data_IF_005072781392
#
_entry.id   IF_005072781392
#
_cell.length_a   1.000
_cell.length_b   1.000
_cell.length_c   1.000
_cell.angle_alpha   90.00
_cell.angle_beta   90.00
_cell.angle_gamma   90.00
#
_symmetry.space_group_name_H-M   'P 1'
#
loop_
_entity.id
_entity.type
_entity.pdbx_description
1 polymer ?
#
# COMPACT_ATOMS: atom_id res chain seq x y z
N UNK A 1 -2.57 -37.95 -28.00
CA UNK A 1 -2.43 -36.81 -29.41
C UNK A 1 -1.15 -36.48 -29.09
N UNK A 2 -0.77 -35.96 -30.46
CA UNK A 2 1.12 -35.41 -30.90
C UNK A 2 0.89 -34.25 -30.78
N UNK A 3 1.92 -33.32 -30.05
CA UNK A 3 2.94 -32.11 -30.37
C UNK A 3 2.39 -30.79 -31.04
N UNK A 4 2.36 -30.16 -30.19
CA UNK A 4 3.10 -28.75 -30.15
C UNK A 4 3.45 -28.02 -29.25
N UNK A 5 5.12 -28.20 -28.87
CA UNK A 5 5.58 -27.21 -28.17
C UNK A 5 6.31 -25.73 -28.92
N UNK A 6 5.42 -24.42 -29.33
CA UNK A 6 6.25 -23.40 -29.49
C UNK A 6 7.26 -22.88 -29.05
N UNK A 7 8.12 -23.21 -28.95
CA UNK A 7 9.18 -22.70 -28.33
C UNK A 7 9.46 -21.32 -28.88
N UNK A 8 9.74 -19.69 -28.65
CA UNK A 8 9.98 -18.77 -28.43
C UNK A 8 11.32 -17.93 -28.06
N UNK A 9 12.58 -17.97 -29.05
CA UNK A 9 13.41 -17.35 -28.42
C UNK A 9 13.48 -16.21 -27.55
N UNK A 10 14.22 -15.96 -26.96
CA UNK A 10 14.37 -14.43 -26.70
C UNK A 10 15.32 -13.57 -27.67
N UNK A 11 14.90 -12.14 -27.55
CA UNK A 11 15.83 -11.47 -27.93
C UNK A 11 15.84 -9.70 -26.83
N UNK A 12 16.70 -10.00 -25.75
CA UNK A 12 17.03 -9.16 -24.73
C UNK A 12 17.98 -7.87 -25.51
N UNK A 13 17.37 -6.58 -25.85
CA UNK A 13 18.10 -5.47 -26.15
C UNK A 13 18.74 -4.91 -24.86
N UNK A 14 20.19 -5.23 -24.32
CA UNK A 14 20.79 -4.50 -23.00
C UNK A 14 21.13 -3.08 -23.82
N UNK A 15 20.46 -1.88 -23.17
CA UNK A 15 20.84 -0.49 -23.64
C UNK A 15 21.99 -0.25 -22.25
N UNK A 16 22.81 -0.02 -22.58
CA UNK A 16 24.25 -0.06 -21.94
C UNK A 16 24.27 1.61 -21.42
N UNK A 17 24.79 1.43 -19.84
CA UNK A 17 25.43 2.29 -19.26
C UNK A 17 26.04 3.38 -19.75
N UNK A 18 25.60 4.60 -19.13
CA UNK A 18 25.87 5.72 -19.30
C UNK A 18 26.31 6.90 -17.77
N UNK A 19 27.51 6.26 -17.77
CA UNK A 19 28.10 6.97 -15.78
C UNK A 19 28.18 8.67 -16.49
N UNK A 20 27.92 9.86 -15.72
CA UNK A 20 28.39 10.94 -15.81
C UNK A 20 27.51 11.95 -15.14
N UNK A 21 28.01 12.33 -14.11
CA UNK A 21 28.27 13.51 -13.28
C UNK A 21 27.90 13.61 -11.85
N UNK A 22 28.63 13.77 -10.95
CA UNK A 22 28.63 14.34 -9.46
C UNK A 22 29.60 16.06 -9.71
N UNK A 23 28.24 16.53 -9.27
CA UNK A 23 28.73 18.12 -9.19
C UNK A 23 27.08 18.83 -8.31
N UNK A 24 26.95 18.88 -7.06
CA UNK A 24 28.00 20.15 -6.38
C UNK A 24 27.18 21.47 -6.41
N UNK A 25 26.44 21.56 -5.70
CA UNK A 25 25.49 22.97 -5.50
C UNK A 25 25.56 22.70 -3.96
N UNK A 26 26.35 23.19 -3.25
CA UNK A 26 26.17 23.78 -1.70
C UNK A 26 25.76 25.52 -2.48
N UNK A 27 24.24 25.94 -1.51
CA UNK A 27 23.66 27.16 -1.72
C UNK A 27 22.93 27.24 -0.69
N UNK A 28 23.45 28.09 0.25
CA UNK A 28 22.81 28.30 1.38
C UNK A 28 22.59 29.90 1.11
N UNK A 29 21.12 30.72 0.80
CA UNK A 29 21.31 32.22 1.25
C UNK A 29 21.32 32.64 2.53
N UNK A 30 22.42 33.50 2.73
CA UNK A 30 22.16 34.46 3.95
C UNK A 30 21.42 35.83 3.97
N UNK A 31 20.31 35.58 4.96
CA UNK A 31 19.75 36.91 4.99
C UNK A 31 20.05 37.96 6.29
N UNK A 32 20.40 38.76 6.68
CA UNK A 32 21.33 39.34 7.62
C UNK A 32 20.19 39.29 8.93
N UNK A 33 20.58 39.20 10.50
CA UNK A 33 20.68 40.78 11.49
C UNK A 33 19.51 41.03 12.15
N UNK A 34 18.90 40.43 12.87
CA UNK A 34 18.34 41.33 13.88
C UNK A 34 18.47 40.68 15.31
N UNK A 35 19.06 41.39 16.31
CA UNK A 35 19.58 41.61 17.28
C UNK A 35 18.69 40.54 18.33
N UNK A 36 18.85 40.25 19.56
CA UNK A 36 18.39 39.68 20.65
C UNK A 36 19.18 38.99 21.76
N UNK A 37 19.81 39.10 22.70
CA UNK A 37 19.67 38.24 24.31
C UNK A 37 19.94 37.20 24.38
N UNK A 38 21.40 37.06 25.00
CA UNK A 38 22.01 35.86 25.75
C UNK A 38 20.84 35.89 26.86
N UNK A 39 20.93 34.52 27.01
CA UNK A 39 20.71 34.02 28.59
C UNK A 39 21.09 32.86 28.97
N UNK A 40 22.02 32.16 29.60
CA UNK A 40 22.07 30.56 30.18
C UNK A 40 21.79 30.86 31.35
N UNK A 41 20.89 29.72 32.06
CA UNK A 41 21.26 28.41 32.78
C UNK A 41 19.72 27.33 32.41
N UNK A 42 20.27 26.24 32.59
CA UNK A 42 20.57 25.77 34.14
C UNK A 42 20.50 24.20 33.91
N UNK A 43 20.88 23.63 35.06
CA UNK A 43 21.05 22.19 35.14
C UNK A 43 19.60 22.39 35.93
N UNK A 44 18.62 21.27 35.81
CA UNK A 44 17.58 20.91 36.57
C UNK A 44 16.41 19.71 35.77
N UNK A 45 16.68 19.11 36.80
CA UNK A 45 15.56 17.79 36.60
C UNK A 45 14.02 18.07 36.53
N UNK A 46 13.83 16.93 35.50
CA UNK A 46 12.20 16.87 34.96
C UNK A 46 11.39 15.29 35.71
N UNK A 47 11.58 15.05 36.69
CA UNK A 47 10.07 14.03 36.79
C UNK A 47 8.76 13.94 36.39
N UNK A 48 8.45 13.60 35.80
CA UNK A 48 6.77 13.08 36.00
C UNK A 48 6.11 13.51 34.21
N UNK A 49 5.67 12.22 33.67
CA UNK A 49 4.54 11.36 34.47
C UNK A 49 4.15 10.84 32.99
N UNK A 50 3.76 9.15 33.07
CA UNK A 50 3.21 8.78 32.12
C UNK A 50 3.40 7.95 31.10
N UNK A 51 3.38 7.41 30.55
CA UNK A 51 2.83 6.16 30.63
C UNK A 51 3.39 4.23 29.95
N UNK A 52 2.95 3.58 31.13
CA UNK A 52 3.28 2.13 30.87
C UNK A 52 2.48 1.91 29.70
N UNK A 53 3.25 0.67 28.32
CA UNK A 53 2.15 0.53 27.39
C UNK A 53 3.06 -0.81 27.02
N UNK A 54 3.19 -1.95 28.46
CA UNK A 54 3.13 -3.41 28.00
C UNK A 54 1.22 -4.12 28.47
N UNK A 55 0.70 -4.07 26.96
CA UNK A 55 -0.46 -5.55 26.76
C UNK A 55 -0.16 -5.69 25.33
N UNK A 56 0.11 -6.91 25.02
CA UNK A 56 0.00 -7.93 24.00
C UNK A 56 -2.09 -7.99 24.32
N UNK A 57 -3.13 -7.97 23.37
CA UNK A 57 -4.45 -8.85 23.72
C UNK A 57 -5.19 -7.47 22.56
N UNK A 58 -5.59 -8.18 21.21
CA UNK A 58 -6.93 -8.05 20.88
C UNK A 58 -7.93 -7.11 21.55
N UNK A 59 -7.59 -5.84 20.66
CA UNK A 59 -8.93 -5.39 20.35
C UNK A 59 -9.03 -4.20 19.49
N UNK A 60 -10.06 -3.97 18.28
CA UNK A 60 -10.57 -3.06 17.50
C UNK A 60 -10.51 -1.54 18.07
N UNK A 61 -9.59 -0.99 18.01
CA UNK A 61 -9.28 0.63 18.11
C UNK A 61 -10.36 0.90 17.07
N UNK A 62 -11.54 1.31 16.91
CA UNK A 62 -12.61 1.95 16.58
C UNK A 62 -12.00 3.69 16.89
N UNK A 63 -10.85 4.02 15.94
CA UNK A 63 -10.84 5.37 15.83
C UNK A 63 -12.32 6.16 15.73
N UNK A 64 -12.86 6.87 16.56
CA UNK A 64 -13.66 7.46 16.46
C UNK A 64 -13.67 8.49 15.33
N UNK A 65 -14.57 8.57 14.02
CA UNK A 65 -14.46 9.30 13.03
C UNK A 65 -14.10 8.51 11.60
N UNK A 66 -13.43 7.20 11.73
CA UNK A 66 -13.18 6.95 10.52
C UNK A 66 -14.24 5.36 10.07
N UNK A 67 -15.31 5.52 9.00
CA UNK A 67 -15.96 4.45 8.40
C UNK A 67 -15.10 3.26 8.99
N UNK A 68 -15.41 1.81 9.54
CA UNK A 68 -15.07 0.49 8.58
C UNK A 68 -14.93 0.78 7.27
N UNK A 69 -13.71 -0.23 6.06
CA UNK A 69 -13.87 -0.68 4.93
C UNK A 69 -15.53 -1.37 4.58
N UNK A 70 -16.04 -2.40 5.50
CA UNK A 70 -17.27 -2.69 5.49
C UNK A 70 -17.87 -1.79 5.33
N UNK A 71 -18.13 -1.00 6.43
CA UNK A 71 -19.19 0.13 6.00
C UNK A 71 -19.02 1.21 4.61
N UNK A 72 -17.65 0.99 4.57
CA UNK A 72 -17.47 2.12 3.10
C UNK A 72 -18.15 1.58 2.05
N UNK A 73 -18.08 0.10 2.08
CA UNK A 73 -18.44 -0.92 1.07
C UNK A 73 -19.75 -1.03 0.80
N UNK A 74 -20.86 -1.12 1.82
CA UNK A 74 -21.95 -1.38 2.07
C UNK A 74 -22.63 -0.18 1.49
N UNK A 75 -21.90 1.15 1.98
CA UNK A 75 -22.87 2.35 1.33
C UNK A 75 -22.45 2.64 -0.05
N UNK A 76 -21.48 1.84 -1.10
CA UNK A 76 -21.03 1.90 -2.19
C UNK A 76 -21.57 0.63 -2.77
N UNK A 77 -22.73 0.62 -3.25
CA UNK A 77 -23.42 -0.85 -3.88
C UNK A 77 -22.71 -0.43 -5.37
N UNK A 78 -22.33 0.43 -6.27
CA UNK A 78 -21.77 0.48 -7.54
C UNK A 78 -20.30 -0.27 -7.59
N UNK A 79 -19.33 -0.01 -6.39
CA UNK A 79 -18.39 -0.52 -5.80
C UNK A 79 -18.13 -1.78 -5.37
N UNK A 80 -19.37 -2.09 -4.73
CA UNK A 80 -19.64 -3.72 -4.49
C UNK A 80 -19.84 -4.57 -5.81
N UNK A 81 -21.09 -3.78 -6.72
CA UNK A 81 -20.99 -4.47 -7.89
C UNK A 81 -19.73 -5.24 -9.04
N UNK A 82 -18.65 -3.64 -8.99
CA UNK A 82 -17.54 -4.13 -9.36
C UNK A 82 -16.72 -5.18 -9.24
N UNK A 83 -16.56 -5.16 -8.05
CA UNK A 83 -15.74 -6.04 -7.15
C UNK A 83 -16.51 -7.51 -7.30
N UNK A 84 -17.54 -7.67 -7.17
CA UNK A 84 -18.20 -8.78 -7.24
C UNK A 84 -18.29 -9.63 -8.58
N UNK A 85 -17.78 -8.68 -9.62
CA UNK A 85 -17.34 -8.99 -11.13
C UNK A 85 -15.81 -9.64 -10.83
N UNK A 86 -15.13 -9.18 -10.00
CA UNK A 86 -13.57 -9.69 -10.10
C UNK A 86 -13.36 -10.64 -8.90
N UNK A 87 -14.49 -11.22 -8.17
CA UNK A 87 -14.55 -12.34 -7.05
C UNK A 87 -15.92 -13.43 -7.73
N UNK A 88 -15.80 -14.67 -7.18
CA UNK A 88 -16.24 -15.82 -7.42
C UNK A 88 -17.76 -15.16 -7.12
N UNK A 89 -19.15 -15.62 -7.14
CA UNK A 89 -20.36 -15.55 -7.14
C UNK A 89 -20.53 -16.10 -5.90
N UNK A 90 -20.96 -15.28 -5.08
CA UNK A 90 -21.43 -15.22 -3.64
C UNK A 90 -20.16 -14.84 -2.43
N UNK A 91 -19.08 -14.47 -3.03
CA UNK A 91 -18.19 -13.76 -1.95
C UNK A 91 -18.67 -12.76 -1.03
N UNK A 92 -18.76 -12.87 0.27
CA UNK A 92 -18.83 -12.02 0.96
C UNK A 92 -17.57 -11.15 0.88
N UNK A 93 -17.94 -9.77 0.44
CA UNK A 93 -16.90 -8.66 0.44
C UNK A 93 -16.49 -7.78 1.81
N UNK A 94 -17.07 -8.19 2.54
CA UNK A 94 -17.25 -7.45 3.46
C UNK A 94 -16.89 -7.88 4.67
N UNK A 95 -16.47 -9.60 4.48
CA UNK A 95 -15.48 -10.15 5.10
C UNK A 95 -14.18 -10.52 4.78
N UNK A 96 -13.73 -10.24 3.28
CA UNK A 96 -12.93 -10.22 2.18
C UNK A 96 -12.09 -8.91 2.77
N UNK A 97 -13.12 -7.69 2.95
CA UNK A 97 -12.69 -6.16 3.47
C UNK A 97 -11.88 -6.38 4.99
N UNK A 98 -12.11 -7.42 5.62
CA UNK A 98 -11.54 -7.40 7.09
C UNK A 98 -9.87 -7.61 6.90
N UNK A 99 -9.33 -6.56 7.83
CA UNK A 99 -7.82 -6.33 7.87
C UNK A 99 -7.51 -5.80 7.22
N UNK A 100 -7.98 -5.15 6.32
CA UNK A 100 -7.38 -4.01 5.08
C UNK A 100 -7.18 -2.71 5.94
N UNK A 101 -6.43 -1.93 6.13
CA UNK A 101 -6.29 -0.48 6.50
C UNK A 101 -6.92 0.26 6.03
N UNK A 102 -7.89 0.21 4.77
CA UNK A 102 -8.44 1.62 4.15
C UNK A 102 -8.79 1.07 3.00
N UNK A 103 -10.06 1.44 2.44
CA UNK A 103 -11.09 0.67 1.47
C UNK A 103 -9.82 0.80 -0.31
N UNK A 104 -9.58 1.92 -0.44
CA UNK A 104 -8.32 1.79 -1.52
C UNK A 104 -7.34 0.82 -1.46
N UNK A 105 -6.64 -0.09 0.08
CA UNK A 105 -6.35 -0.91 -0.87
C UNK A 105 -6.77 -2.46 -0.63
N UNK A 106 -7.97 -2.41 -0.11
CA UNK A 106 -8.64 -3.54 -0.72
C UNK A 106 -9.39 -3.92 -2.08
N UNK A 107 -10.04 -2.63 -2.26
CA UNK A 107 -10.08 -2.76 -3.81
C UNK A 107 -8.89 -2.94 -4.66
N UNK A 108 -7.83 -2.16 -4.36
CA UNK A 108 -6.91 -2.50 -5.36
C UNK A 108 -5.78 -3.67 -5.22
N UNK A 109 -6.12 -4.23 -3.80
CA UNK A 109 -5.71 -5.66 -3.93
C UNK A 109 -6.19 -6.67 -5.02
N UNK A 110 -7.58 -6.39 -4.80
CA UNK A 110 -8.63 -7.16 -5.79
C UNK A 110 -8.48 -6.88 -6.83
N UNK A 111 -7.95 -5.93 -7.81
CA UNK A 111 -7.62 -5.66 -8.73
C UNK A 111 -6.55 -6.35 -9.31
N UNK A 112 -5.49 -6.27 -7.98
CA UNK A 112 -4.01 -6.83 -8.33
C UNK A 112 -4.23 -8.56 -9.22
N UNK A 113 -4.91 -9.13 -7.55
CA UNK A 113 -5.03 -10.23 -7.77
C UNK A 113 -5.83 -10.58 -8.93
N UNK A 114 -7.06 -10.12 -9.62
CA UNK A 114 -7.28 -10.28 -11.41
C UNK A 114 -6.23 -9.94 -12.34
N UNK A 115 -5.71 -8.77 -12.17
CA UNK A 115 -4.53 -8.49 -12.80
C UNK A 115 -3.50 -9.20 -13.26
N UNK A 116 -3.18 -10.04 -12.36
CA UNK A 116 -1.94 -10.77 -12.34
C UNK A 116 -2.05 -12.45 -12.13
N UNK A 117 -3.52 -12.76 -12.07
CA UNK A 117 -3.55 -13.60 -11.71
C UNK A 117 -3.50 -14.76 -10.64
N UNK A 118 -3.37 -13.85 -9.53
CA UNK A 118 -2.42 -14.26 -8.11
C UNK A 118 -4.00 -14.73 -7.74
N UNK A 119 -3.55 -15.42 -6.57
CA UNK A 119 -4.99 -15.62 -5.52
C UNK A 119 -4.94 -15.06 -4.37
N UNK A 120 -6.62 -14.50 -4.76
CA UNK A 120 -6.79 -13.24 -3.67
C UNK A 120 -6.85 -13.86 -2.07
N UNK A 121 -6.87 -14.93 -2.06
CA UNK A 121 -6.38 -15.41 -0.42
C UNK A 121 -5.10 -15.26 -0.36
N UNK A 122 -3.97 -15.43 -1.04
CA UNK A 122 -2.64 -15.12 -0.83
C UNK A 122 -2.41 -13.76 -0.80
N UNK A 123 -2.98 -13.29 -1.89
CA UNK A 123 -2.53 -11.41 -1.66
C UNK A 123 -3.36 -10.82 -0.27
N UNK A 124 -4.45 -11.14 0.09
CA UNK A 124 -4.85 -10.77 1.43
C UNK A 124 -4.27 -11.23 2.40
N UNK A 125 -3.34 -12.54 2.63
CA UNK A 125 -2.75 -13.12 3.50
C UNK A 125 -1.69 -12.15 3.54
N UNK A 126 -0.79 -11.83 2.63
CA UNK A 126 0.24 -11.02 2.86
C UNK A 126 -0.02 -9.49 3.21
N UNK A 127 -1.41 -9.04 3.10
CA UNK A 127 -1.25 -7.35 3.65
C UNK A 127 -2.16 -7.45 4.62
N UNK A 128 -2.79 -8.62 5.13
CA UNK A 128 -3.90 -8.53 6.53
C UNK A 128 -3.36 -9.35 7.34
N UNK A 129 -2.62 -10.70 7.40
CA UNK A 129 -1.67 -11.29 8.11
C UNK A 129 -0.84 -10.73 8.91
N UNK A 130 -0.15 -11.86 10.17
CA UNK A 130 0.93 -10.94 11.43
C UNK A 130 1.39 -10.12 10.96
N UNK A 131 2.62 -9.54 9.76
CA UNK A 131 3.64 -9.08 9.33
C UNK A 131 2.62 -8.33 7.91
N UNK A 132 2.01 -7.76 8.13
CA UNK A 132 1.69 -7.40 6.65
C UNK A 132 1.95 -6.33 6.22
N UNK A 133 2.26 -6.41 4.54
CA UNK A 133 3.24 -6.06 3.63
C UNK A 133 2.80 -5.24 2.84
N UNK A 134 2.97 -4.09 2.14
CA UNK A 134 2.68 -2.99 0.77
C UNK A 134 2.19 -3.98 0.17
N UNK A 135 1.06 -3.26 -0.89
CA UNK A 135 0.81 -3.89 -1.98
C UNK A 135 1.69 -4.22 -3.19
N UNK A 136 3.08 -3.68 -3.12
CA UNK A 136 3.85 -3.54 -3.92
C UNK A 136 4.68 -5.04 -3.80
N UNK A 137 5.03 -4.64 -2.34
CA UNK A 137 5.94 -5.69 -1.85
C UNK A 137 5.05 -7.16 -2.02
N UNK A 138 3.41 -7.43 -1.43
CA UNK A 138 2.90 -8.53 -2.04
C UNK A 138 2.80 -8.98 -3.31
N UNK A 139 2.95 -8.20 -4.35
CA UNK A 139 3.18 -8.41 -5.40
C UNK A 139 4.26 -9.16 -5.66
N UNK A 140 5.44 -8.42 -4.91
CA UNK A 140 6.74 -8.67 -5.64
C UNK A 140 7.12 -10.07 -5.04
N UNK A 141 6.26 -10.15 -4.34
CA UNK A 141 6.63 -11.82 -3.16
C UNK A 141 5.77 -13.14 -3.78
N UNK A 142 4.71 -12.26 -4.35
CA UNK A 142 3.85 -13.27 -5.10
C UNK A 142 4.20 -13.64 -6.95
N UNK A 143 4.05 -12.80 -7.19
CA UNK A 143 4.42 -12.65 -8.95
C UNK A 143 6.11 -11.85 -8.97
N UNK A 144 7.23 -12.48 -8.59
CA UNK A 144 8.36 -11.39 -9.11
C UNK A 144 8.87 -11.49 -9.87
N UNK A 145 7.82 -12.07 -11.19
CA UNK A 145 8.27 -11.21 -12.90
C UNK A 145 7.43 -10.04 -12.97
N UNK A 146 6.42 -9.67 -12.52
CA UNK A 146 5.50 -8.77 -12.68
C UNK A 146 6.21 -7.44 -12.25
N UNK A 147 6.18 -6.45 -13.11
CA UNK A 147 6.36 -4.81 -12.42
C UNK A 147 5.69 -5.00 -11.09
N UNK A 148 5.71 -5.15 -10.21
CA UNK A 148 5.28 -4.43 -8.77
C UNK A 148 4.75 -2.92 -8.91
N UNK A 149 5.72 -1.90 -9.35
CA UNK A 149 5.44 -0.94 -8.86
C UNK A 149 4.63 -0.10 -9.96
N UNK A 150 4.74 -0.58 -11.11
CA UNK A 150 3.45 -0.53 -12.72
C UNK A 150 2.28 -0.58 -12.25
N UNK A 151 2.04 -1.98 -11.50
CA UNK A 151 0.95 -2.91 -11.27
C UNK A 151 0.24 -2.42 -10.31
N UNK A 152 0.50 -2.43 -9.15
CA UNK A 152 0.34 -1.58 -7.88
C UNK A 152 -0.33 -0.27 -8.40
N UNK A 153 1.01 0.58 -8.75
CA UNK A 153 0.15 1.66 -9.64
C UNK A 153 -1.27 1.82 -10.23
N UNK A 154 -1.31 1.20 -11.49
CA UNK A 154 -2.22 0.81 -11.85
C UNK A 154 -3.80 0.11 -10.79
N UNK A 155 -3.45 -0.45 -10.32
CA UNK A 155 -4.75 -0.77 -9.61
C UNK A 155 -4.58 -0.54 -8.36
N UNK A 156 -4.17 0.82 -7.93
CA UNK A 156 -4.67 1.93 -6.95
C UNK A 156 -5.01 3.16 -8.01
N UNK A 157 -5.00 3.30 -9.30
CA UNK A 157 -6.04 4.35 -10.38
C UNK A 157 -7.07 3.69 -10.29
N UNK A 158 -7.29 2.34 -10.56
CA UNK A 158 -8.49 1.36 -11.01
C UNK A 158 -9.23 1.72 -9.52
N UNK A 159 -8.67 1.56 -8.23
CA UNK A 159 -9.45 1.66 -6.88
C UNK A 159 -10.47 2.82 -6.67
N UNK A 160 -9.20 3.84 -7.03
CA UNK A 160 -9.31 5.31 -6.66
C UNK A 160 -11.03 5.80 -8.15
N UNK A 161 -10.92 5.07 -9.37
CA UNK A 161 -12.10 5.70 -10.26
C UNK A 161 -13.51 4.45 -9.71
N UNK A 162 -13.17 3.12 -9.36
CA UNK A 162 -13.82 2.60 -8.59
C UNK A 162 -14.53 3.15 -7.02
N UNK A 163 -14.08 3.90 -6.24
CA UNK A 163 -14.52 4.54 -5.17
C UNK A 163 -15.21 5.80 -5.64
N UNK A 164 -14.65 6.33 -6.59
CA UNK A 164 -15.40 7.50 -7.19
C UNK A 164 -16.51 7.75 -7.93
N UNK A 165 -16.34 6.51 -8.65
CA UNK A 165 -17.95 5.97 -9.00
C UNK A 165 -19.21 5.61 -8.02
N UNK A 166 -19.83 6.70 -7.61
CA UNK A 166 -21.02 6.24 -7.03
C UNK A 166 -22.46 5.53 -7.42
#
# INVERSE_FOLDING_TARGET
MIGTFALVVVASSVDLHAQRGNAGTHGRPATPGAQGQAHRPDTGDHATHTTEHGKSGDRATATAGRPAVSDQLARNTNLSSRLQALFPAGTDLQKESAGFRNLGQFVAAAHVSHNLDIPWTDMKAKMTGDHPVSLGHAIQDLKPQADAKTEAGKAQKEADADIKSK
#
